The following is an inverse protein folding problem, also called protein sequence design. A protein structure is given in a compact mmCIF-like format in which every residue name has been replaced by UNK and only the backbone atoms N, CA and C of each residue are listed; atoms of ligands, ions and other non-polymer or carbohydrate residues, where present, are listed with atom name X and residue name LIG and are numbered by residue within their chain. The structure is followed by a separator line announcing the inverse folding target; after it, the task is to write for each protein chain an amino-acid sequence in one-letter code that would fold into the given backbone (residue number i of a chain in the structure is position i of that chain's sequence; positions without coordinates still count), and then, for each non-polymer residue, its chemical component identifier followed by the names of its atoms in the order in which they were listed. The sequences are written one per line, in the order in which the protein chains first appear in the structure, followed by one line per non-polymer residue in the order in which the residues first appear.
data_IF_586042227955
#
_entry.id   IF_586042227955
#
_cell.length_a   1.000
_cell.length_b   1.000
_cell.length_c   1.000
_cell.angle_alpha   90.00
_cell.angle_beta   90.00
_cell.angle_gamma   90.00
#
_symmetry.space_group_name_H-M   'P 1'
#
loop_
_entity.id
_entity.type
_entity.pdbx_description
1 polymer ?
#
# COMPACT_ATOMS: atom_id res chain seq x y z
N UNK A 1 26.17 -6.24 -3.73
CA UNK A 1 26.68 -5.32 -2.47
C UNK A 1 25.66 -5.18 -1.30
N UNK A 2 24.98 -5.82 -0.09
CA UNK A 2 24.28 -5.84 0.55
C UNK A 2 23.99 -4.53 1.31
N UNK A 3 23.14 -3.87 0.70
CA UNK A 3 23.12 -2.22 0.96
C UNK A 3 22.70 -1.83 3.13
N UNK A 4 23.61 -1.32 3.08
CA UNK A 4 23.50 -1.47 4.87
C UNK A 4 22.15 -0.91 5.48
N UNK A 5 20.93 -0.35 4.58
CA UNK A 5 19.70 -0.43 5.47
C UNK A 5 18.98 -2.00 5.44
N UNK A 6 19.17 -2.78 4.71
CA UNK A 6 19.00 -4.60 4.62
C UNK A 6 19.27 -5.01 5.92
N UNK A 7 20.74 -4.30 6.61
CA UNK A 7 21.23 -4.95 7.49
C UNK A 7 20.60 -4.41 8.96
N UNK A 8 19.66 -3.32 8.78
CA UNK A 8 19.47 -2.69 9.91
C UNK A 8 18.25 -3.26 10.11
N UNK A 9 17.22 -3.29 9.31
CA UNK A 9 16.06 -3.50 9.32
C UNK A 9 15.12 -5.19 9.39
N UNK A 10 16.15 -5.78 8.59
CA UNK A 10 15.59 -6.83 7.59
C UNK A 10 17.16 -8.02 8.01
N UNK A 11 17.71 -8.05 8.71
CA UNK A 11 19.29 -9.11 8.82
C UNK A 11 18.64 -10.68 8.85
N UNK A 12 17.36 -10.70 9.83
CA UNK A 12 17.25 -12.15 10.32
C UNK A 12 16.26 -12.09 8.81
N UNK A 13 15.46 -11.64 7.50
CA UNK A 13 14.64 -11.93 6.71
C UNK A 13 15.62 -12.30 5.55
N UNK A 14 16.44 -11.41 5.41
CA UNK A 14 17.12 -11.58 4.75
C UNK A 14 18.14 -12.92 4.64
N UNK A 15 18.73 -13.11 5.64
CA UNK A 15 19.52 -14.76 5.45
C UNK A 15 18.55 -15.24 5.63
N UNK A 16 17.00 -15.46 6.38
CA UNK A 16 16.26 -16.85 5.76
C UNK A 16 15.83 -16.89 4.67
N UNK A 17 15.70 -15.75 3.53
CA UNK A 17 15.45 -15.62 2.69
C UNK A 17 16.93 -16.67 1.66
N UNK A 18 18.00 -16.31 2.07
CA UNK A 18 19.47 -16.94 1.34
C UNK A 18 19.12 -18.04 1.68
N UNK A 19 18.75 -18.45 2.84
CA UNK A 19 18.82 -20.06 3.47
C UNK A 19 17.62 -20.86 2.64
N UNK A 20 16.67 -19.90 2.02
CA UNK A 20 15.56 -20.89 1.96
C UNK A 20 15.53 -20.67 0.11
N UNK A 21 16.51 -19.96 -0.60
CA UNK A 21 17.13 -19.74 -1.85
C UNK A 21 17.48 -20.97 -2.21
N UNK A 22 18.82 -21.23 -1.12
CA UNK A 22 20.20 -22.23 -1.27
C UNK A 22 19.37 -23.97 -0.64
N UNK A 23 18.15 -23.84 -0.18
CA UNK A 23 17.65 -25.08 0.44
C UNK A 23 16.09 -25.32 0.14
N UNK A 24 15.55 -24.55 -0.51
CA UNK A 24 14.21 -25.07 -0.90
C UNK A 24 14.49 -25.45 -2.61
N UNK A 25 13.74 -26.42 -2.68
CA UNK A 25 13.75 -27.77 -3.93
C UNK A 25 12.95 -26.51 -5.05
N UNK A 26 12.36 -25.69 -5.22
CA UNK A 26 11.48 -24.97 -6.19
C UNK A 26 11.12 -23.63 -4.76
N UNK A 27 11.24 -22.49 -5.37
CA UNK A 27 10.90 -21.00 -4.78
C UNK A 27 9.35 -20.89 -5.54
N UNK A 28 8.69 -20.29 -4.50
CA UNK A 28 7.19 -19.61 -5.19
C UNK A 28 8.09 -18.29 -6.00
N UNK A 29 7.22 -18.19 -7.40
CA UNK A 29 7.23 -16.95 -8.11
C UNK A 29 6.35 -15.73 -7.76
N UNK A 30 7.17 -14.83 -7.68
CA UNK A 30 6.50 -13.14 -8.12
C UNK A 30 6.59 -12.72 -9.26
N UNK A 31 5.57 -12.40 -10.25
CA UNK A 31 5.85 -11.88 -11.62
C UNK A 31 5.55 -10.79 -11.04
N UNK A 32 6.41 -9.36 -12.21
CA UNK A 32 6.26 -7.86 -12.09
C UNK A 32 5.75 -8.01 -13.75
N UNK A 33 4.39 -7.26 -13.73
CA UNK A 33 4.23 -7.21 -14.89
C UNK A 33 5.19 -6.29 -16.27
N UNK A 34 5.26 -6.54 -17.38
CA UNK A 34 6.26 -5.73 -18.27
C UNK A 34 5.22 -5.78 -19.95
N UNK A 35 5.45 -4.70 -20.52
CA UNK A 35 4.75 -5.12 -21.73
C UNK A 35 3.85 -3.87 -22.10
N UNK A 36 3.09 -2.97 -20.86
CA UNK A 36 2.17 -2.40 -20.77
C UNK A 36 2.69 -0.80 -20.28
N UNK A 37 4.21 -0.38 -20.63
CA UNK A 37 4.91 0.47 -20.30
C UNK A 37 5.03 0.93 -18.55
N UNK A 38 5.14 -0.18 -17.74
CA UNK A 38 5.53 -0.26 -16.54
C UNK A 38 6.99 0.38 -16.27
N UNK A 39 7.62 0.97 -15.63
CA UNK A 39 9.22 0.66 -14.81
C UNK A 39 10.04 -0.42 -14.46
N UNK A 40 10.90 -0.70 -15.35
CA UNK A 40 11.28 -2.08 -15.62
C UNK A 40 13.01 -1.53 -14.96
N UNK A 41 13.16 -0.94 -14.69
CA UNK A 41 14.80 0.18 -14.33
C UNK A 41 14.87 -0.63 -12.98
N UNK A 42 15.65 -1.82 -12.71
CA UNK A 42 15.60 -2.67 -11.66
C UNK A 42 16.93 -1.37 -10.84
N UNK A 43 17.67 -0.40 -11.21
CA UNK A 43 18.65 0.62 -10.11
C UNK A 43 18.09 2.00 -10.18
N UNK A 44 16.09 1.64 -11.17
CA UNK A 44 15.35 3.22 -10.46
C UNK A 44 14.66 2.74 -9.64
N UNK A 45 13.35 3.67 -9.85
CA UNK A 45 12.37 3.87 -8.56
C UNK A 45 11.68 2.61 -8.16
N UNK A 46 11.75 1.47 -9.01
CA UNK A 46 11.44 -0.04 -9.10
C UNK A 46 12.28 -0.59 -7.46
N UNK A 47 13.52 -0.73 -7.86
CA UNK A 47 14.54 -1.26 -7.49
C UNK A 47 14.26 -2.02 -6.10
N UNK A 48 13.26 -0.63 -5.28
CA UNK A 48 13.19 -1.01 -4.26
C UNK A 48 11.94 -2.23 -4.00
N UNK A 49 11.29 -1.95 -5.03
CA UNK A 49 10.15 -3.34 -4.56
C UNK A 49 10.52 -4.64 -5.02
N UNK A 50 11.50 -4.50 -6.30
CA UNK A 50 11.73 -5.74 -6.58
C UNK A 50 12.63 -6.25 -5.36
N UNK A 51 13.90 -5.50 -4.85
CA UNK A 51 14.54 -5.98 -3.43
C UNK A 51 13.67 -6.80 -2.27
N UNK A 52 12.48 -5.61 -2.18
CA UNK A 52 11.54 -6.09 -1.10
C UNK A 52 10.47 -7.41 -1.15
N UNK A 53 10.43 -7.64 -2.35
CA UNK A 53 9.55 -9.04 -2.60
C UNK A 53 10.59 -10.28 -2.42
N UNK A 54 11.94 -9.94 -3.03
CA UNK A 54 13.13 -10.97 -3.52
C UNK A 54 13.28 -11.34 -1.83
N UNK A 55 13.49 -10.52 -0.94
CA UNK A 55 13.75 -10.69 0.63
C UNK A 55 12.99 -11.06 1.12
N UNK A 56 11.05 -11.30 0.69
CA UNK A 56 10.75 -11.90 1.21
C UNK A 56 10.45 -13.50 1.06
N UNK A 57 11.44 -13.99 -0.22
CA UNK A 57 11.90 -15.10 -0.14
C UNK A 57 10.89 -15.74 -1.69
N UNK A 58 11.01 -14.83 -2.51
CA UNK A 58 10.19 -15.09 -3.84
C UNK A 58 11.09 -15.20 -4.65
N UNK A 59 11.32 -16.16 -5.98
CA UNK A 59 11.47 -16.07 -7.44
C UNK A 59 11.29 -14.67 -8.03
N UNK A 60 11.97 -13.52 -8.39
CA UNK A 60 11.31 -12.24 -8.93
C UNK A 60 11.89 -12.35 -10.25
N UNK A 61 10.73 -12.60 -11.39
CA UNK A 61 10.76 -12.36 -12.25
C UNK A 61 9.76 -11.81 -13.53
N UNK A 62 9.84 -10.94 -14.10
CA UNK A 62 9.49 -10.07 -15.03
C UNK A 62 8.33 -11.33 -15.49
N UNK A 63 7.07 -10.73 -16.32
CA UNK A 63 6.24 -11.31 -17.11
C UNK A 63 5.54 -10.63 -18.42
N UNK A 64 5.89 -10.97 -19.96
CA UNK A 64 4.91 -10.01 -20.39
C UNK A 64 3.52 -11.17 -20.84
N UNK A 65 2.72 -10.76 -20.42
CA UNK A 65 1.60 -11.51 -20.26
C UNK A 65 1.07 -11.89 -21.64
N UNK A 66 1.30 -10.64 -22.62
CA UNK A 66 0.88 -10.82 -23.87
C UNK A 66 1.29 -11.90 -24.74
N UNK A 67 2.42 -12.76 -24.29
CA UNK A 67 3.64 -13.38 -25.30
C UNK A 67 3.57 -14.60 -23.79
N UNK A 68 3.38 -14.58 -23.22
CA UNK A 68 3.49 -15.90 -21.99
C UNK A 68 2.71 -16.34 -21.41
N UNK A 69 2.55 -17.87 -20.62
CA UNK A 69 1.49 -17.87 -19.68
C UNK A 69 2.18 -17.81 -18.30
N UNK A 70 1.36 -17.89 -17.62
CA UNK A 70 1.93 -17.95 -16.28
C UNK A 70 2.23 -19.22 -15.68
N UNK A 71 3.56 -19.04 -15.19
CA UNK A 71 4.03 -20.43 -14.06
C UNK A 71 2.58 -21.04 -13.19
N UNK A 72 2.50 -22.26 -13.25
CA UNK A 72 1.90 -23.15 -12.14
C UNK A 72 2.97 -22.61 -10.62
N UNK A 73 3.75 -22.47 -10.56
CA UNK A 73 4.67 -22.08 -9.02
C UNK A 73 4.11 -20.59 -8.94
N UNK A 74 3.45 -19.68 -9.60
CA UNK A 74 3.58 -18.45 -9.73
C UNK A 74 2.54 -18.57 -8.23
N UNK A 75 2.39 -17.17 -7.17
CA UNK A 75 1.67 -17.19 -6.57
C UNK A 75 1.71 -15.67 -6.15
N UNK A 76 2.28 -14.92 -6.64
CA UNK A 76 2.02 -13.25 -6.66
C UNK A 76 2.11 -12.82 -8.17
N UNK A 77 1.41 -11.48 -8.20
CA UNK A 77 1.40 -10.56 -9.73
C UNK A 77 1.70 -9.48 -8.81
N UNK A 78 2.46 -8.75 -9.82
CA UNK A 78 2.68 -7.32 -9.43
C UNK A 78 2.29 -6.32 -10.85
N UNK A 79 1.43 -5.60 -10.83
CA UNK A 79 1.28 -4.79 -12.02
C UNK A 79 1.38 -3.25 -11.33
N UNK A 80 2.24 -2.43 -11.61
CA UNK A 80 3.11 -1.80 -10.95
C UNK A 80 2.88 -0.38 -12.34
N UNK A 81 2.24 0.36 -11.96
CA UNK A 81 2.13 1.49 -12.67
C UNK A 81 2.22 1.01 -14.14
N UNK A 82 1.15 0.40 -14.96
CA UNK A 82 0.74 0.56 -16.33
C UNK A 82 0.57 1.61 -16.89
N UNK A 83 1.19 2.14 -18.32
CA UNK A 83 0.75 3.04 -18.80
C UNK A 83 -0.29 2.85 -20.45
N UNK A 84 -0.07 1.49 -20.41
CA UNK A 84 -1.13 1.14 -21.79
C UNK A 84 -1.67 -0.15 -21.29
N UNK A 85 -2.96 0.14 -21.50
CA UNK A 85 -4.44 -1.38 -21.25
C UNK A 85 -3.07 -2.67 -21.53
N UNK A 86 -4.40 -3.74 -20.74
CA UNK A 86 -3.95 -5.06 -21.19
C UNK A 86 -4.83 -5.47 -22.02
N UNK A 87 -4.74 -6.96 -22.68
CA UNK A 87 -5.92 -7.35 -23.45
C UNK A 87 -6.89 -7.48 -22.93
N UNK A 88 -7.82 -7.04 -23.36
CA UNK A 88 -9.32 -7.91 -22.53
C UNK A 88 -9.79 -9.12 -23.38
N UNK A 89 -11.11 -9.97 -22.90
CA UNK A 89 -11.90 -10.93 -23.16
C UNK A 89 -11.63 -11.13 -24.55
N UNK A 90 -11.43 -12.16 -24.79
CA UNK A 90 -11.02 -12.68 -26.46
C UNK A 90 -12.19 -13.60 -26.58
N UNK A 91 -12.22 -14.37 -27.77
CA UNK A 91 -12.98 -15.33 -28.41
C UNK A 91 -12.10 -16.46 -27.83
N UNK A 92 -12.07 -17.94 -27.37
CA UNK A 92 -11.68 -18.83 -27.04
C UNK A 92 -10.99 -19.50 -27.74
N UNK A 93 -11.55 -19.21 -29.27
CA UNK A 93 -10.41 -20.12 -30.55
C UNK A 93 -9.39 -19.27 -30.49
N UNK A 94 -9.21 -17.85 -29.98
CA UNK A 94 -8.09 -17.18 -30.72
C UNK A 94 -6.65 -17.23 -29.09
N UNK A 95 -6.93 -18.31 -27.76
CA UNK A 95 -6.55 -18.74 -26.73
C UNK A 95 -6.66 -16.99 -25.74
N UNK A 96 -5.89 -17.31 -24.34
CA UNK A 96 -6.52 -16.74 -23.07
C UNK A 96 -6.10 -14.94 -23.63
N UNK A 97 -6.89 -14.01 -23.63
CA UNK A 97 -6.06 -12.79 -23.06
C UNK A 97 -5.09 -12.74 -22.06
N UNK A 98 -5.07 -11.38 -21.96
CA UNK A 98 -4.00 -10.76 -20.63
C UNK A 98 -4.69 -11.11 -19.58
N UNK A 99 -6.15 -10.38 -19.36
CA UNK A 99 -7.20 -10.37 -18.60
C UNK A 99 -7.47 -12.24 -18.20
N UNK A 100 -7.33 -12.55 -19.16
CA UNK A 100 -7.90 -14.35 -18.87
C UNK A 100 -6.93 -14.88 -18.16
N UNK A 101 -5.79 -14.64 -18.27
CA UNK A 101 -5.33 -15.12 -17.87
C UNK A 101 -4.76 -14.58 -16.18
N UNK A 102 -5.01 -13.20 -15.85
CA UNK A 102 -4.73 -12.94 -14.63
C UNK A 102 -6.10 -13.49 -13.49
N UNK A 103 -6.83 -13.60 -14.46
CA UNK A 103 -8.87 -14.26 -13.79
C UNK A 103 -8.27 -15.60 -13.48
N UNK A 104 -7.87 -16.25 -14.29
CA UNK A 104 -7.40 -17.97 -14.52
C UNK A 104 -6.48 -17.78 -13.39
N UNK A 105 -5.10 -16.85 -13.19
CA UNK A 105 -4.30 -17.26 -12.00
C UNK A 105 -4.69 -17.11 -10.71
N UNK A 106 -6.04 -16.09 -10.16
CA UNK A 106 -6.26 -15.68 -9.18
C UNK A 106 -7.66 -17.14 -8.83
N UNK A 107 -8.12 -17.40 -10.21
CA UNK A 107 -8.93 -18.87 -9.87
C UNK A 107 -8.24 -20.28 -9.30
N UNK A 108 -6.78 -20.11 -9.50
CA UNK A 108 -5.35 -20.65 -9.01
C UNK A 108 -5.12 -20.37 -7.52
N UNK A 109 -5.84 -19.74 -7.06
CA UNK A 109 -5.46 -19.21 -5.43
C UNK A 109 -4.15 -18.02 -5.65
N UNK A 110 -4.21 -17.78 -6.72
CA UNK A 110 -3.11 -16.65 -6.85
C UNK A 110 -3.54 -15.12 -5.69
N UNK A 111 -2.47 -14.20 -6.05
CA UNK A 111 -2.33 -13.38 -5.35
C UNK A 111 -1.57 -11.98 -6.56
N UNK A 112 -2.78 -10.76 -6.37
CA UNK A 112 -2.39 -9.55 -7.47
C UNK A 112 -2.11 -8.18 -6.49
N UNK A 113 -1.22 -7.56 -6.99
CA UNK A 113 -0.95 -6.26 -6.05
C UNK A 113 -1.11 -5.18 -6.97
N UNK A 114 -1.10 -4.25 -7.27
CA UNK A 114 -2.03 -3.14 -8.29
C UNK A 114 -1.84 -1.80 -7.69
N UNK A 115 -0.44 -0.99 -8.12
CA UNK A 115 -0.34 0.66 -7.72
C UNK A 115 -0.55 1.00 -9.50
N UNK A 116 -1.34 1.32 -9.36
CA UNK A 116 -2.13 2.20 -10.42
C UNK A 116 -1.27 4.15 -10.36
N UNK A 117 -0.74 4.59 -11.97
CA UNK A 117 -0.55 6.18 -11.86
C UNK A 117 -1.85 6.72 -12.32
N UNK A 118 -2.73 7.78 -11.24
CA UNK A 118 -3.74 7.84 -11.39
C UNK A 118 -3.51 8.87 -13.18
N UNK A 119 -2.68 9.18 -13.42
CA UNK A 119 -2.33 10.10 -14.53
C UNK A 119 -2.43 9.19 -15.93
N UNK A 120 -2.25 8.11 -15.52
CA UNK A 120 -2.51 7.12 -17.07
C UNK A 120 -3.74 5.68 -16.56
N UNK A 121 -4.33 6.14 -15.82
CA UNK A 121 -4.93 4.74 -15.05
C UNK A 121 -6.96 4.70 -15.66
N UNK A 122 -7.20 6.13 -16.23
CA UNK A 122 -8.19 6.54 -17.20
C UNK A 122 -8.42 5.58 -18.91
N UNK A 123 -7.12 5.09 -18.73
CA UNK A 123 -6.96 4.69 -20.40
C UNK A 123 -6.61 3.06 -20.12
N UNK A 124 -6.84 2.40 -18.98
CA UNK A 124 -6.23 1.42 -18.58
C UNK A 124 -8.33 0.18 -18.78
N UNK A 125 -8.84 0.57 -19.64
CA UNK A 125 -10.05 0.20 -19.67
C UNK A 125 -10.47 -1.11 -19.22
N UNK A 126 -9.59 -2.05 -19.74
CA UNK A 126 -9.94 -3.89 -19.84
C UNK A 126 -9.42 -3.96 -17.98
N UNK A 127 -8.27 -3.78 -17.77
CA UNK A 127 -8.14 -3.62 -16.02
C UNK A 127 -8.86 -2.96 -15.30
N UNK A 128 -9.25 -1.75 -15.60
CA UNK A 128 -9.93 -1.48 -15.02
C UNK A 128 -11.79 -2.24 -14.85
N UNK A 129 -12.11 -2.61 -15.79
CA UNK A 129 -13.41 -3.57 -15.67
C UNK A 129 -13.05 -5.15 -15.36
N UNK A 130 -12.19 -5.50 -15.32
CA UNK A 130 -11.74 -6.52 -14.15
C UNK A 130 -11.57 -6.19 -12.71
N UNK A 131 -10.92 -5.49 -12.53
CA UNK A 131 -10.89 -4.52 -11.21
C UNK A 131 -11.98 -4.35 -10.17
N UNK A 132 -12.71 -3.79 -10.84
CA UNK A 132 -14.38 -3.65 -10.60
C UNK A 132 -15.14 -4.81 -10.40
N UNK A 133 -15.16 -6.17 -10.89
CA UNK A 133 -15.62 -7.07 -10.58
C UNK A 133 -14.43 -7.62 -8.82
N UNK A 134 -13.54 -7.51 -8.33
CA UNK A 134 -12.72 -7.36 -7.62
C UNK A 134 -13.27 -6.18 -6.30
N UNK A 135 -14.25 -5.46 -6.64
CA UNK A 135 -14.47 -4.31 -6.12
C UNK A 135 -14.36 -2.82 -5.87
N UNK A 136 -13.43 -2.64 -7.00
CA UNK A 136 -12.44 -1.80 -6.94
C UNK A 136 -12.84 -0.84 -8.02
N UNK A 137 -12.90 0.46 -8.12
CA UNK A 137 -13.20 1.73 -8.51
C UNK A 137 -12.36 2.84 -8.71
N UNK A 138 -11.10 3.03 -9.15
CA UNK A 138 -10.60 4.11 -9.18
C UNK A 138 -10.92 5.65 -9.68
N UNK A 139 -10.89 6.31 -8.90
CA UNK A 139 -11.11 7.76 -9.17
C UNK A 139 -9.89 8.76 -10.10
N UNK A 140 -9.89 8.60 -11.33
CA UNK A 140 -8.45 8.48 -11.95
C UNK A 140 -8.62 10.38 -11.87
N UNK A 141 -9.56 10.95 -12.08
CA UNK A 141 -9.60 12.70 -12.33
C UNK A 141 -9.38 13.09 -11.35
N UNK A 142 -9.72 12.60 -9.88
CA UNK A 142 -9.48 13.18 -8.55
C UNK A 142 -8.03 12.72 -8.02
N UNK A 143 -7.95 13.96 -7.35
CA UNK A 143 -6.49 13.84 -6.69
C UNK A 143 -7.01 14.10 -5.09
N UNK A 144 -6.59 13.44 -3.95
CA UNK A 144 -6.55 13.40 -1.90
C UNK A 144 -5.79 14.47 -1.81
N UNK A 145 -6.34 15.50 -1.31
CA UNK A 145 -5.71 16.50 -0.35
C UNK A 145 -6.20 16.40 1.02
N UNK A 146 -5.01 15.64 1.90
CA UNK A 146 -5.96 16.21 3.38
C UNK A 146 -4.71 16.79 4.50
N UNK A 147 -5.12 17.87 4.59
CA UNK A 147 -4.41 19.14 5.13
C UNK A 147 -4.24 18.66 6.74
N UNK A 148 -5.07 17.61 7.42
CA UNK A 148 -4.64 17.53 8.76
C UNK A 148 -3.56 16.12 8.89
N UNK A 149 -3.80 15.23 7.95
CA UNK A 149 -2.98 14.19 8.36
C UNK A 149 -1.79 14.46 6.64
N UNK A 150 -0.57 15.21 6.51
CA UNK A 150 0.02 15.24 5.29
C UNK A 150 1.16 15.83 6.15
N UNK A 151 2.05 15.05 5.27
CA UNK A 151 3.47 15.03 5.67
C UNK A 151 4.29 16.57 4.34
N UNK A 152 3.20 17.00 3.33
CA UNK A 152 3.56 18.14 2.91
C UNK A 152 2.94 18.95 2.82
N UNK A 153 3.12 20.81 2.68
CA UNK A 153 2.69 21.35 3.22
C UNK A 153 1.58 21.83 1.96
N UNK A 154 1.32 21.24 1.23
CA UNK A 154 0.63 21.14 -0.30
C UNK A 154 -0.39 20.51 0.11
N UNK A 155 -0.60 19.37 1.33
CA UNK A 155 -1.43 18.65 1.54
C UNK A 155 -1.89 16.91 1.07
N UNK A 156 -1.05 16.88 -0.45
CA UNK A 156 -1.16 15.90 -1.21
C UNK A 156 -0.26 14.46 -1.00
N UNK A 157 0.41 14.76 0.53
CA UNK A 157 1.23 13.81 0.55
C UNK A 157 0.81 13.09 2.11
N UNK A 158 -0.52 12.82 1.51
CA UNK A 158 -1.33 12.29 2.76
C UNK A 158 -0.72 10.81 3.54
N UNK A 159 -0.50 10.68 5.18
CA UNK A 159 -0.46 10.09 6.02
C UNK A 159 -2.24 9.16 5.67
N UNK A 160 -1.95 7.60 5.50
CA UNK A 160 -2.67 7.15 5.90
C UNK A 160 -3.67 6.47 6.91
N UNK A 161 -4.30 6.62 7.68
CA UNK A 161 -5.16 6.07 8.88
C UNK A 161 -5.59 4.69 8.95
N UNK A 162 -4.84 3.94 9.84
CA UNK A 162 -5.09 2.33 9.66
C UNK A 162 -6.18 2.06 9.83
N UNK A 163 -7.15 0.63 9.16
CA UNK A 163 -8.15 0.42 9.44
C UNK A 163 -8.21 -0.43 10.78
N UNK A 164 -8.61 -0.09 12.14
CA UNK A 164 -9.02 -0.60 13.37
C UNK A 164 -9.67 -1.60 13.47
N UNK A 165 -10.61 -2.05 12.42
CA UNK A 165 -12.19 -2.77 13.00
C UNK A 165 -11.74 -4.16 12.85
N UNK A 166 -11.81 -4.54 13.69
CA UNK A 166 -11.25 -6.10 13.94
C UNK A 166 -12.15 -6.94 13.31
N UNK A 167 -13.08 -6.66 12.80
CA UNK A 167 -14.43 -7.75 12.24
C UNK A 167 -13.51 -7.84 10.79
N UNK A 168 -12.99 -7.06 9.86
CA UNK A 168 -12.97 -6.61 8.90
C UNK A 168 -11.42 -7.08 8.43
N UNK A 169 -11.13 -8.02 6.93
CA UNK A 169 -10.43 -8.53 6.50
C UNK A 169 -9.24 -7.82 6.57
N UNK A 170 -8.95 -5.99 6.30
CA UNK A 170 -7.77 -5.39 6.69
C UNK A 170 -6.84 -5.79 8.22
N UNK A 171 -7.94 -6.00 9.20
CA UNK A 171 -7.37 -5.95 10.02
C UNK A 171 -6.08 -6.75 10.94
N UNK A 172 -6.02 -8.08 9.92
CA UNK A 172 -4.44 -9.14 9.74
C UNK A 172 -3.26 -8.09 9.23
N UNK A 173 -3.54 -6.78 8.31
CA UNK A 173 -2.73 -6.26 8.43
C UNK A 173 -2.24 -5.11 9.48
N UNK A 174 -3.47 -4.35 9.72
CA UNK A 174 -3.07 -4.05 11.22
C UNK A 174 -2.41 -4.38 12.02
N UNK A 175 -3.02 -5.37 12.58
CA UNK A 175 -2.26 -6.07 14.24
C UNK A 175 -0.75 -6.75 13.81
N UNK A 176 -0.63 -7.06 12.40
CA UNK A 176 1.19 -6.93 12.34
C UNK A 176 1.90 -6.06 12.84
N UNK A 177 1.17 -5.11 12.41
CA UNK A 177 2.28 -3.39 12.54
C UNK A 177 2.24 -2.88 13.74
N UNK A 178 0.76 -3.20 14.20
CA UNK A 178 0.72 -3.07 15.56
C UNK A 178 1.64 -3.39 17.11
N UNK A 179 2.20 -4.42 16.64
CA UNK A 179 3.38 -4.88 17.67
C UNK A 179 4.75 -4.35 17.35
N UNK A 180 4.55 -3.04 16.45
CA UNK A 180 5.62 -1.86 16.44
C UNK A 180 5.80 -1.19 17.83
N UNK A 181 6.66 -0.66 18.20
CA UNK A 181 6.28 0.14 19.55
C UNK A 181 5.58 1.73 18.87
N UNK A 182 5.58 1.94 18.13
CA UNK A 182 5.31 3.01 17.59
C UNK A 182 4.49 2.89 16.36
N UNK A 183 3.19 3.05 15.91
CA UNK A 183 2.44 2.73 14.52
C UNK A 183 3.26 3.98 13.65
N UNK A 184 4.02 3.35 12.87
CA UNK A 184 4.76 4.18 11.74
C UNK A 184 3.72 5.00 10.70
N UNK A 185 4.07 5.63 10.04
CA UNK A 185 3.24 6.66 9.75
C UNK A 185 3.57 5.92 8.14
N UNK A 186 2.64 5.89 7.11
CA UNK A 186 2.70 5.20 5.59
C UNK A 186 2.09 6.30 4.68
N UNK A 187 2.28 6.50 3.78
CA UNK A 187 2.57 7.94 2.70
C UNK A 187 1.60 7.59 1.37
N UNK A 188 1.12 8.46 1.21
CA UNK A 188 0.18 8.32 -0.22
C UNK A 188 0.02 9.39 -0.73
N UNK A 189 1.08 9.53 -2.04
CA UNK A 189 1.50 10.79 -2.18
C UNK A 189 0.92 10.81 -3.57
N UNK A 190 0.13 12.02 -4.03
CA UNK A 190 -0.57 12.26 -4.86
C UNK A 190 -1.50 11.23 -5.54
N UNK A 191 -2.42 10.21 -4.76
CA UNK A 191 -3.46 9.44 -4.95
C UNK A 191 -5.02 10.07 -5.08
N UNK A 192 -5.13 9.03 -5.72
CA UNK A 192 -6.77 9.04 -6.35
C UNK A 192 -7.29 7.72 -5.45
N UNK A 193 -8.85 8.53 -4.98
CA UNK A 193 -9.94 7.42 -4.19
C UNK A 193 -9.93 6.28 -4.86
N UNK A 194 -10.22 5.29 -4.22
CA UNK A 194 -10.70 4.30 -4.30
C UNK A 194 -12.04 3.95 -3.72
N UNK A 195 -12.94 3.48 -4.89
CA UNK A 195 -14.48 3.74 -4.80
C UNK A 195 -14.53 2.01 -4.25
N UNK A 196 -15.64 1.35 -3.50
CA UNK A 196 -15.35 0.14 -3.51
C UNK A 196 -17.26 0.20 -4.50
N UNK A 197 -17.36 -0.96 -5.10
CA UNK A 197 -18.44 -1.15 -6.07
C UNK A 197 -18.87 -2.28 -5.12
N UNK A 198 -19.28 -2.78 -4.10
CA UNK A 198 -19.98 -3.69 -3.17
C UNK A 198 -19.73 -3.07 -1.83
N UNK A 199 -20.72 -3.65 -0.62
CA UNK A 199 -20.40 -2.90 0.62
C UNK A 199 -19.09 -3.09 0.97
N UNK A 200 -18.64 -2.68 1.94
CA UNK A 200 -17.53 -3.34 2.90
C UNK A 200 -17.64 -4.61 3.88
N UNK A 201 -16.98 -5.21 3.32
CA UNK A 201 -17.36 -6.70 4.74
C UNK A 201 -18.59 -7.73 4.36
N UNK A 202 -19.12 -7.21 3.34
CA UNK A 202 -20.19 -7.96 2.94
C UNK A 202 -20.29 -8.90 2.27
N UNK A 203 -20.07 -10.39 1.98
CA UNK A 203 -20.27 -11.42 1.36
C UNK A 203 -20.81 -11.26 -0.11
N UNK A 204 -20.55 -10.73 -1.11
CA UNK A 204 -21.09 -10.77 -2.50
C UNK A 204 -21.63 -12.60 -3.57
N UNK A 205 -22.95 -12.70 -3.18
CA UNK A 205 -23.23 -13.70 -3.46
C UNK A 205 -23.10 -14.17 -4.57
N UNK A 206 -23.39 -13.19 -5.61
CA UNK A 206 -22.98 -13.79 -7.26
C UNK A 206 -21.51 -13.56 -7.22
N UNK A 207 -20.75 -13.55 -6.57
CA UNK A 207 -19.22 -13.02 -7.12
C UNK A 207 -18.52 -13.89 -6.12
N UNK A 208 -19.01 -15.68 -6.23
CA UNK A 208 -18.38 -16.42 -5.19
C UNK A 208 -17.44 -16.04 -3.83
N UNK A 209 -17.96 -15.22 -3.25
CA UNK A 209 -18.23 -14.59 -1.77
C UNK A 209 -16.46 -13.87 -1.86
N UNK A 210 -16.57 -12.99 -2.59
CA UNK A 210 -15.53 -12.05 -2.49
C UNK A 210 -15.86 -11.12 -1.49
N UNK A 211 -14.79 -10.37 -0.86
CA UNK A 211 -15.12 -9.72 0.63
C UNK A 211 -13.99 -8.22 0.51
N UNK A 212 -14.40 -7.33 0.39
CA UNK A 212 -13.29 -6.03 0.04
C UNK A 212 -13.73 -5.35 1.42
N UNK A 213 -12.11 -4.25 1.69
CA UNK A 213 -11.80 -3.56 3.21
C UNK A 213 -10.76 -2.56 2.63
N UNK A 214 -10.92 -1.45 3.13
CA UNK A 214 -9.85 -0.54 3.31
C UNK A 214 -8.91 -1.07 3.95
N UNK A 215 -7.56 -0.74 3.77
CA UNK A 215 -6.72 -1.08 4.61
C UNK A 215 -6.12 0.28 5.23
N UNK A 216 -6.00 1.26 4.05
CA UNK A 216 -5.79 2.56 4.53
C UNK A 216 -7.03 3.46 3.91
N UNK A 217 -7.08 4.64 4.76
CA UNK A 217 -8.42 5.68 4.35
C UNK A 217 -7.91 7.19 4.65
N UNK A 218 -8.27 7.89 4.50
CA UNK A 218 -8.26 9.09 4.72
C UNK A 218 -8.78 10.09 6.02
N UNK A 219 -8.32 11.22 6.87
CA UNK A 219 -8.96 11.94 7.63
C UNK A 219 -10.61 12.10 6.94
N UNK A 220 -11.98 12.33 7.81
CA UNK A 220 -12.77 12.64 7.45
C UNK A 220 -13.26 13.62 7.19
N UNK A 221 -11.85 14.66 7.17
CA UNK A 221 -11.92 15.94 6.58
C UNK A 221 -11.26 16.17 5.23
N UNK A 222 -10.62 15.50 4.53
CA UNK A 222 -10.13 15.37 3.39
C UNK A 222 -10.85 15.68 2.01
N UNK A 223 -9.89 16.02 1.45
CA UNK A 223 -10.33 16.97 0.26
C UNK A 223 -10.34 16.24 -0.99
N UNK A 224 -11.13 16.33 -1.86
CA UNK A 224 -10.79 16.24 -3.23
C UNK A 224 -10.90 16.88 -4.07
N UNK A 225 -9.91 17.02 -4.96
CA UNK A 225 -9.70 17.91 -6.21
C UNK A 225 -9.84 17.60 -7.65
N UNK A 226 -10.54 18.18 -8.74
CA UNK A 226 -10.28 17.89 -9.94
C UNK A 226 -9.38 18.88 -10.54
N UNK A 227 -8.62 18.88 -11.15
CA UNK A 227 -7.52 19.89 -11.43
C UNK A 227 -7.16 20.65 -10.28
N UNK A 228 -8.28 21.61 -10.14
CA UNK A 228 -7.56 22.54 -9.10
C UNK A 228 -8.95 23.12 -8.02
N UNK A 229 -10.23 22.45 -8.83
CA UNK A 229 -11.39 22.41 -8.34
C UNK A 229 -11.89 21.33 -7.55
N UNK A 230 -12.52 21.86 -6.06
CA UNK A 230 -12.72 20.98 -4.92
C UNK A 230 -13.95 20.30 -5.59
N UNK A 231 -14.02 18.87 -5.19
CA UNK A 231 -15.12 18.17 -5.71
C UNK A 231 -15.76 17.80 -4.41
N UNK A 232 -15.08 17.34 -3.38
CA UNK A 232 -15.94 16.79 -2.26
C UNK A 232 -15.00 16.92 -0.96
N UNK A 233 -15.48 16.56 0.12
CA UNK A 233 -14.86 16.79 1.44
C UNK A 233 -15.49 15.41 2.19
N UNK A 234 -14.60 14.48 2.95
CA UNK A 234 -15.30 13.24 3.46
C UNK A 234 -13.77 12.58 3.74
N UNK A 235 -13.92 11.16 4.03
CA UNK A 235 -13.33 10.30 4.09
C UNK A 235 -13.02 9.33 2.71
N UNK A 236 -11.90 8.66 2.23
CA UNK A 236 -11.54 8.77 1.03
C UNK A 236 -10.89 7.03 1.26
N UNK A 237 -10.90 6.09 0.28
CA UNK A 237 -10.05 5.03 1.19
C UNK A 237 -8.92 5.39 -0.19
N UNK A 238 -7.42 4.85 0.44
CA UNK A 238 -6.63 5.34 -0.23
C UNK A 238 -5.68 3.74 -0.64
N UNK A 239 -6.18 2.82 0.08
CA UNK A 239 -5.45 1.19 -0.05
C UNK A 239 -6.37 0.31 0.22
N UNK A 240 -7.08 -0.52 -0.73
CA UNK A 240 -8.33 -1.71 -0.23
C UNK A 240 -7.13 -2.83 -0.56
N UNK A 241 -7.69 -3.85 0.38
CA UNK A 241 -7.98 -5.44 -0.25
C UNK A 241 -9.04 -6.24 -0.35
N UNK A 242 -9.20 -6.67 -1.35
CA UNK A 242 -10.05 -8.20 -1.65
C UNK A 242 -9.84 -9.46 -1.37
N UNK A 243 -10.54 -10.12 -0.99
CA UNK A 243 -10.36 -11.82 -0.44
C UNK A 243 -11.50 -12.44 -1.06
N UNK A 244 -11.05 -13.12 -1.75
CA UNK A 244 -12.25 -14.44 -2.32
C UNK A 244 -11.69 -15.42 -1.65
N UNK A 245 -13.10 -16.24 -1.44
CA UNK A 245 -12.95 -17.67 -0.83
C UNK A 245 -13.33 -18.96 -1.53
N UNK A 246 -12.81 -20.04 -1.28
CA UNK A 246 -13.10 -20.57 -2.10
C UNK A 246 -12.79 -22.37 -1.83
N UNK A 247 -14.03 -22.94 -1.32
CA UNK A 247 -14.21 -24.22 -0.51
C UNK A 247 -13.51 -25.47 -1.42
N UNK A 248 -12.34 -25.74 -1.41
CA UNK A 248 -12.00 -27.40 -1.97
C UNK A 248 -11.77 -28.17 -0.86
N UNK A 249 -12.17 -29.46 -1.05
CA UNK A 249 -12.51 -30.68 -0.22
C UNK A 249 -12.63 -30.16 0.92
N UNK A 250 -13.13 -28.65 1.20
CA UNK A 250 -14.07 -28.80 2.47
C UNK A 250 -12.68 -28.01 3.36
N UNK A 251 -11.73 -27.68 2.88
CA UNK A 251 -10.95 -26.57 3.11
C UNK A 251 -11.24 -25.21 2.27
N UNK A 252 -11.00 -23.93 3.19
CA UNK A 252 -11.16 -22.86 2.78
C UNK A 252 -9.22 -22.21 2.42
N UNK A 253 -9.87 -21.73 1.06
CA UNK A 253 -8.59 -21.21 0.32
C UNK A 253 -9.26 -19.94 -0.24
N UNK A 254 -8.14 -19.05 -0.29
CA UNK A 254 -8.06 -17.48 -0.61
C UNK A 254 -7.36 -17.10 -1.47
N UNK A 255 -7.63 -16.26 -2.78
CA UNK A 255 -6.98 -14.92 -3.66
C UNK A 255 -7.09 -14.01 -3.39
N UNK A 256 -6.38 -13.16 -3.19
CA UNK A 256 -6.26 -11.89 -3.14
C UNK A 256 -5.51 -10.49 -4.15
N UNK A 257 -6.54 -9.36 -3.78
CA UNK A 257 -6.01 -8.46 -4.86
C UNK A 257 -5.95 -7.17 -3.98
N UNK A 258 -4.55 -6.90 -4.03
CA UNK A 258 -4.80 -5.13 -3.25
C UNK A 258 -4.43 -4.35 -4.09
N UNK A 259 -4.78 -3.57 -3.90
CA UNK A 259 -4.90 -2.09 -4.98
C UNK A 259 -4.36 -0.96 -3.95
N UNK A 260 -4.06 0.01 -5.12
CA UNK A 260 -3.72 1.50 -3.90
C UNK A 260 -3.34 2.69 -5.39
N UNK A 261 -4.32 3.56 -5.22
CA UNK A 261 -4.40 5.04 -5.97
C UNK A 261 -3.51 5.49 -6.45
N UNK A 262 -1.97 4.91 -6.13
CA UNK A 262 -1.02 5.80 -6.41
C UNK A 262 0.16 5.22 -6.44
N UNK A 263 1.10 5.02 -7.49
CA UNK A 263 2.17 4.32 -7.73
C UNK A 263 3.18 5.45 -7.03
N UNK A 264 3.38 6.32 -6.28
CA UNK A 264 4.22 6.64 -5.16
C UNK A 264 4.50 6.30 -4.32
N UNK A 265 3.35 5.06 -3.55
CA UNK A 265 3.21 4.20 -2.80
C UNK A 265 4.74 3.09 -2.91
N UNK A 266 4.95 3.09 -3.71
CA UNK A 266 6.34 1.89 -4.03
C UNK A 266 7.59 2.56 -4.50
N UNK A 267 7.39 4.13 -4.43
CA UNK A 267 8.32 4.34 -4.68
C UNK A 267 10.10 4.45 -3.40
N UNK A 268 11.19 4.36 -4.30
CA UNK A 268 12.24 3.98 -3.16
C UNK A 268 12.09 4.72 -2.23
N UNK A 269 12.13 6.64 -2.21
CA UNK A 269 12.15 7.36 -0.98
C UNK A 269 11.50 6.86 -0.04
N UNK A 270 10.11 6.35 -0.31
CA UNK A 270 9.31 5.63 0.63
C UNK A 270 9.02 4.07 1.59
N UNK A 271 9.23 3.67 0.40
CA UNK A 271 10.25 1.52 0.87
C UNK A 271 11.42 1.64 1.45
N UNK A 272 12.26 2.40 1.09
CA UNK A 272 13.93 2.31 2.01
C UNK A 272 13.89 3.31 3.20
N UNK A 273 13.10 4.29 3.34
CA UNK A 273 13.20 5.16 4.59
C UNK A 273 12.43 4.45 5.76
N UNK A 274 13.45 4.83 6.46
CA UNK A 274 13.44 4.53 8.27
C UNK A 274 12.26 5.24 8.97
N UNK A 275 11.55 5.88 8.29
CA UNK A 275 10.63 6.90 9.05
C UNK A 275 9.52 6.66 8.85
N UNK A 276 8.83 5.55 7.38
CA UNK A 276 7.85 5.35 7.07
C UNK A 276 7.43 3.89 6.68
N UNK A 277 6.34 3.05 6.91
CA UNK A 277 5.85 1.80 6.81
C UNK A 277 5.58 1.57 5.89
N UNK A 278 6.10 2.07 4.37
CA UNK A 278 5.12 2.21 3.14
C UNK A 278 5.64 0.16 3.22
N UNK A 279 7.07 0.38 3.22
CA UNK A 279 7.98 -1.45 3.13
C UNK A 279 6.92 -2.73 4.55
N UNK A 280 7.01 -1.99 5.66
CA UNK A 280 6.60 -2.79 6.68
C UNK A 280 4.72 -3.46 6.56
N UNK A 281 4.03 -2.31 5.58
CA UNK A 281 2.61 -2.34 5.26
C UNK A 281 2.33 -3.23 3.98
N UNK A 282 3.40 -3.26 3.12
CA UNK A 282 3.38 -4.69 1.64
C UNK A 282 4.11 -5.84 2.03
N UNK A 283 4.77 -5.73 3.40
CA UNK A 283 5.08 -7.15 3.82
C UNK A 283 3.70 -7.71 4.78
N UNK A 284 3.51 -6.98 5.47
CA UNK A 284 2.34 -7.68 6.39
C UNK A 284 1.03 -7.72 5.21
N UNK A 285 0.41 -6.77 4.25
CA UNK A 285 -0.35 -7.46 3.17
C UNK A 285 -0.03 -8.91 2.57
N UNK A 286 1.49 -9.00 2.14
CA UNK A 286 1.82 -10.34 2.05
C UNK A 286 1.62 -11.52 2.83
N UNK A 287 1.60 -11.22 4.20
CA UNK A 287 1.56 -11.85 5.27
C UNK A 287 0.55 -12.47 5.06
N UNK A 288 -0.59 -11.33 5.33
CA UNK A 288 -2.03 -11.72 5.23
C UNK A 288 -2.64 -12.49 4.39
N UNK A 289 -1.90 -12.55 2.90
CA UNK A 289 -2.38 -13.07 1.61
C UNK A 289 -1.84 -14.60 1.79
N UNK A 290 -1.38 -15.13 3.24
CA UNK A 290 -1.54 -16.48 3.74
C UNK A 290 -0.42 -17.03 4.10
N UNK A 291 -0.07 -17.68 5.39
CA UNK A 291 1.19 -17.85 5.84
C UNK A 291 2.11 -19.26 5.14
N UNK A 292 1.39 -19.96 3.79
CA UNK A 292 1.78 -20.44 2.97
C UNK A 292 2.33 -19.98 1.71
N UNK A 293 2.10 -18.54 1.34
CA UNK A 293 2.48 -17.57 0.95
C UNK A 293 4.14 -16.73 0.41
N UNK A 294 4.47 -16.40 1.58
CA UNK A 294 5.32 -15.93 2.09
C UNK A 294 6.76 -16.97 2.80
N UNK A 295 7.56 -17.11 1.59
CA UNK A 295 8.82 -18.24 1.70
C UNK A 295 9.34 -17.68 3.31
N UNK A 296 9.45 -16.12 3.37
CA UNK A 296 10.78 -16.31 4.28
C UNK A 296 9.48 -15.12 5.73
N UNK A 297 8.38 -15.93 6.65
CA UNK A 297 7.62 -15.61 7.11
C UNK A 297 8.43 -14.64 8.55
N UNK A 298 9.02 -14.03 9.04
CA UNK A 298 9.70 -13.38 9.72
C UNK A 298 8.94 -12.37 10.24
N UNK A 299 8.73 -11.98 11.98
CA UNK A 299 8.37 -11.00 12.63
C UNK A 299 8.80 -9.85 12.44
N UNK A 300 8.22 -8.63 12.48
CA UNK A 300 9.24 -7.34 12.19
C UNK A 300 10.05 -7.14 13.62
N UNK A 301 10.89 -6.04 13.35
CA UNK A 301 11.54 -6.13 14.41
C UNK A 301 11.87 -4.69 14.70
N UNK A 302 11.31 -4.07 15.03
CA UNK A 302 11.83 -2.35 15.16
C UNK A 302 13.23 -1.95 15.92
N UNK A 303 14.13 -1.11 15.28
CA UNK A 303 15.07 -0.67 16.03
C UNK A 303 14.84 0.73 16.38
N UNK A 304 15.43 1.18 17.55
CA UNK A 304 14.71 2.85 17.54
C UNK A 304 15.18 3.95 16.41
N UNK A 305 14.35 4.55 16.28
CA UNK A 305 14.77 5.31 15.55
C UNK A 305 14.45 6.56 16.01
N UNK A 306 15.45 7.76 15.83
CA UNK A 306 15.66 8.98 16.16
C UNK A 306 14.87 10.04 15.28
N UNK A 307 14.89 9.63 14.28
CA UNK A 307 14.08 10.83 13.76
C UNK A 307 12.79 11.05 13.26
N UNK A 308 12.03 12.54 13.72
CA UNK A 308 10.82 13.02 13.77
C UNK A 308 10.23 12.74 12.92
N UNK A 309 9.03 11.73 13.28
CA UNK A 309 7.81 11.23 12.52
C UNK A 309 6.62 12.59 12.61
N UNK A 310 6.56 13.67 12.62
CA UNK A 310 5.68 14.63 12.97
C UNK A 310 4.93 14.61 11.54
N UNK A 311 3.43 15.00 11.44
CA UNK A 311 2.94 15.62 10.29
C UNK A 311 3.00 16.97 10.37
N UNK A 312 2.67 17.87 9.42
CA UNK A 312 2.72 19.12 9.14
C UNK A 312 2.12 19.93 10.29
N UNK A 313 0.74 19.57 10.45
CA UNK A 313 -0.71 20.15 10.98
C UNK A 313 0.01 20.23 13.00
N UNK A 314 0.94 18.80 13.27
CA UNK A 314 1.51 18.66 14.64
C UNK A 314 3.08 19.43 14.49
N UNK A 315 3.84 19.57 13.22
CA UNK A 315 4.57 20.83 13.53
C UNK A 315 4.02 22.34 13.56
N UNK A 316 3.14 22.35 12.83
CA UNK A 316 2.39 24.11 13.27
C UNK A 316 2.19 23.42 14.85
N UNK A 317 1.43 23.23 15.04
CA UNK A 317 1.19 22.96 16.36
C UNK A 317 2.11 23.47 17.39
N UNK A 318 3.24 22.39 17.27
CA UNK A 318 4.53 22.62 18.23
C UNK A 318 4.97 23.98 18.34
N UNK A 319 5.17 24.53 16.97
CA UNK A 319 5.56 25.69 16.35
C UNK A 319 4.61 27.11 17.35
N UNK A 320 3.54 26.85 17.16
CA UNK A 320 2.74 27.78 17.81
C UNK A 320 2.64 27.98 18.99
N UNK A 321 3.16 26.65 20.26
CA UNK A 321 3.11 26.22 21.28
C UNK A 321 4.43 27.10 22.13
N UNK A 322 5.29 26.54 20.80
CA UNK A 322 6.82 27.20 21.80
C UNK A 322 7.05 28.91 21.22
N UNK A 323 6.14 30.11 20.43
CA UNK A 323 6.00 30.78 20.30
C UNK A 323 5.20 31.24 21.55
N UNK A 324 3.76 30.93 21.69
CA UNK A 324 3.11 31.87 22.41
C UNK A 324 3.06 31.59 23.89
N UNK A 325 3.58 30.31 24.55
CA UNK A 325 3.58 30.01 25.80
C UNK A 325 4.89 30.58 26.47
N UNK A 326 6.15 30.94 25.78
CA UNK A 326 6.98 31.82 26.43
C UNK A 326 7.08 33.01 26.83
N UNK A 327 6.32 33.68 25.20
CA UNK A 327 5.70 34.89 25.44
C UNK A 327 4.69 35.57 26.59
N UNK A 328 3.64 34.59 26.62
CA UNK A 328 2.59 34.82 27.91
C UNK A 328 3.42 34.35 28.97
N UNK A 329 4.23 33.80 29.16
CA UNK A 329 5.08 33.41 30.70
C UNK A 329 6.12 35.09 30.76
N UNK A 330 6.58 35.36 30.05
CA UNK A 330 7.26 36.97 29.83
C UNK A 330 6.03 37.97 30.39
N UNK A 331 5.29 37.83 29.68
CA UNK A 331 4.30 39.15 29.66
C UNK A 331 3.78 38.96 31.08
N UNK A 332 3.25 37.66 31.76
CA UNK A 332 2.79 37.84 33.08
C UNK A 332 3.71 37.96 33.97
N UNK A 333 5.11 36.96 34.23
CA UNK A 333 5.72 37.73 34.80
C UNK A 333 6.56 39.04 35.12
N UNK A 334 6.76 39.78 33.94
CA UNK A 334 6.94 41.59 33.86
C UNK A 334 5.84 42.04 34.29
N UNK A 335 3.87 41.27 34.41
CA UNK A 335 3.41 42.66 34.50
C UNK A 335 3.49 42.03 36.32
N UNK A 336 3.68 40.91 36.82
CA UNK A 336 3.72 40.63 38.55
C UNK A 336 4.99 41.19 38.88
N UNK A 337 6.29 41.88 38.52
CA UNK A 337 7.16 42.30 39.08
C UNK A 337 6.70 43.85 38.96
N UNK A 338 6.58 44.07 37.95
CA UNK A 338 5.67 45.45 38.23
C UNK A 338 4.99 45.89 39.11
N UNK A 339 3.85 45.27 39.59
CA UNK A 339 3.05 45.14 40.00
C UNK A 339 3.04 45.33 41.65
N UNK A 340 4.21 44.35 42.04
CA UNK A 340 4.80 43.97 43.07
C UNK A 340 6.09 45.08 43.86
N UNK A 341 6.63 45.53 42.45
CA UNK A 341 7.46 46.80 43.13
C UNK A 341 6.85 47.75 43.11
N UNK A 342 5.22 48.02 42.23
CA UNK A 342 4.56 49.53 42.82
C UNK A 342 3.64 49.21 44.40
N UNK A 343 3.41 48.24 45.07
CA UNK A 343 2.75 48.11 46.02
C UNK A 343 3.84 47.56 47.45
N UNK A 344 5.02 47.53 46.73
CA UNK A 344 6.30 47.48 48.05
C UNK A 344 6.51 49.22 48.29
#
# INVERSE_FOLDING_TARGET
AVHVHAVTKGLEQVLVAAILQVTAAEMPIAYFTVGHGEDTDITGDVAALYTMVYEAGYDVRPIDLSKEDIDPNARLIIINEPRFDFGGYVDESVGLSEIEKLDAFLDGLGSLMVFIDPDHGSKLTNLNEFLYEWGIEFEYDLRIKDAENSISIDGFSVVGQYNTNTTELAHSVYEQITSLASQPKTIFRNACPIKHTYEDNTRVVDFDSRVISDVFYTSDSAEVYRDSELVGTGRYSLMTITQEQRIINNNDYFSYVLATGTKNYTASQYLLSNIYANSDVLYACMRAFGKERIPADIDFKTYNDYDLDITTAQANSWTRFFMIVPATIIVITSIYVTVRRKYK
#
